data_IF_706425899536
#
_entry.id   IF_706425899536
#
_cell.length_a   1.000
_cell.length_b   1.000
_cell.length_c   1.000
_cell.angle_alpha   90.00
_cell.angle_beta   90.00
_cell.angle_gamma   90.00
#
_symmetry.space_group_name_H-M   'P 1'
#
loop_
_entity.id
_entity.type
_entity.pdbx_description
1 polymer ?
#
# COMPACT_ATOMS: atom_id res chain seq x y z
N UNK A 1 22.95 10.67 -59.80
CA UNK A 1 21.38 11.69 -59.62
C UNK A 1 20.37 11.02 -58.17
N UNK A 2 21.04 10.41 -57.37
CA UNK A 2 20.32 10.38 -56.06
C UNK A 2 20.69 10.57 -54.93
N UNK A 3 19.94 11.60 -54.73
CA UNK A 3 20.78 12.40 -53.05
C UNK A 3 19.90 12.96 -52.27
N UNK A 4 18.75 13.60 -53.24
CA UNK A 4 17.40 14.42 -52.34
C UNK A 4 16.76 13.21 -50.94
N UNK A 5 16.70 12.33 -51.65
CA UNK A 5 15.34 11.04 -51.05
C UNK A 5 15.84 10.66 -49.60
N UNK A 6 17.57 10.15 -49.71
CA UNK A 6 18.25 9.43 -48.66
C UNK A 6 18.28 10.30 -47.98
N UNK A 7 18.80 11.58 -47.75
CA UNK A 7 19.02 12.94 -46.82
C UNK A 7 17.30 12.88 -46.20
N UNK A 8 16.13 13.11 -46.65
CA UNK A 8 15.14 12.82 -46.18
C UNK A 8 14.57 12.49 -45.00
N UNK A 9 14.82 10.99 -45.74
CA UNK A 9 14.79 9.50 -44.77
C UNK A 9 15.29 9.50 -43.77
N UNK A 10 16.77 10.16 -43.67
CA UNK A 10 17.86 9.71 -42.86
C UNK A 10 17.40 10.97 -41.72
N UNK A 11 16.79 11.78 -41.92
CA UNK A 11 16.57 13.12 -41.22
C UNK A 11 15.14 13.21 -40.41
N UNK A 12 14.21 12.15 -40.92
CA UNK A 12 13.13 11.90 -40.26
C UNK A 12 13.20 10.62 -39.10
N UNK A 13 13.90 9.76 -39.75
CA UNK A 13 14.54 8.84 -38.85
C UNK A 13 15.12 8.82 -37.44
N UNK A 14 16.31 10.13 -37.78
CA UNK A 14 16.80 10.96 -36.59
C UNK A 14 16.06 11.85 -35.74
N UNK A 15 14.86 12.71 -36.34
CA UNK A 15 14.09 13.16 -35.50
C UNK A 15 13.39 12.27 -34.72
N UNK A 16 12.75 11.11 -35.24
CA UNK A 16 11.84 10.19 -34.70
C UNK A 16 12.45 9.81 -33.39
N UNK A 17 14.07 9.06 -33.73
CA UNK A 17 15.00 8.74 -32.81
C UNK A 17 14.96 9.55 -31.67
N UNK A 18 14.92 10.71 -32.18
CA UNK A 18 15.33 11.94 -30.65
C UNK A 18 13.86 11.97 -29.96
N UNK A 19 13.01 12.05 -30.50
CA UNK A 19 11.52 12.85 -30.16
C UNK A 19 10.81 10.89 -29.31
N UNK A 20 11.23 9.98 -29.72
CA UNK A 20 11.04 8.74 -29.17
C UNK A 20 12.11 7.99 -27.55
N UNK A 21 12.79 8.92 -27.39
CA UNK A 21 13.39 8.63 -25.98
C UNK A 21 12.59 8.73 -25.06
N UNK A 22 11.50 7.91 -24.87
CA UNK A 22 10.39 7.42 -24.09
C UNK A 22 11.41 6.77 -22.69
N UNK A 23 12.59 7.13 -22.04
CA UNK A 23 13.59 6.50 -21.38
C UNK A 23 11.93 5.61 -19.94
N UNK A 24 11.34 4.75 -20.60
CA UNK A 24 10.78 3.96 -19.35
C UNK A 24 12.15 3.40 -18.61
N UNK A 25 12.09 3.51 -17.75
CA UNK A 25 13.28 3.39 -16.87
C UNK A 25 11.86 2.59 -16.01
N UNK A 26 12.04 0.68 -15.97
CA UNK A 26 11.40 0.16 -14.87
C UNK A 26 11.79 0.23 -13.65
N UNK A 27 10.43 1.36 -12.99
CA UNK A 27 10.60 1.57 -11.34
C UNK A 27 10.31 0.32 -10.98
N UNK A 28 11.00 -0.24 -9.99
CA UNK A 28 11.55 -1.17 -9.32
C UNK A 28 9.76 -0.87 -8.34
N UNK A 29 9.10 -2.16 -8.24
CA UNK A 29 7.74 -2.06 -7.57
C UNK A 29 7.49 -1.85 -5.91
N UNK A 30 8.91 -2.09 -5.33
CA UNK A 30 9.10 -1.83 -4.05
C UNK A 30 9.80 -0.73 -3.79
N UNK A 31 9.97 0.07 -4.78
CA UNK A 31 10.78 1.20 -4.43
C UNK A 31 9.07 2.36 -4.04
N UNK A 32 7.81 1.69 -4.09
CA UNK A 32 6.72 1.71 -3.89
C UNK A 32 6.67 1.80 -1.84
N UNK A 33 7.53 0.66 -1.36
CA UNK A 33 7.27 0.69 -0.16
C UNK A 33 8.31 1.22 0.90
N UNK A 34 9.59 2.22 0.19
CA UNK A 34 10.32 3.07 1.04
C UNK A 34 9.99 4.15 1.95
N UNK A 35 9.99 3.41 3.19
CA UNK A 35 10.20 4.49 4.37
C UNK A 35 9.30 3.59 5.10
N UNK A 36 8.23 2.79 4.58
CA UNK A 36 7.40 2.06 5.55
C UNK A 36 7.82 1.09 6.75
N UNK A 37 7.46 1.07 7.38
CA UNK A 37 7.98 0.06 8.08
C UNK A 37 7.24 -1.67 7.65
N UNK A 38 7.71 -3.09 8.14
CA UNK A 38 7.07 -3.75 7.48
C UNK A 38 7.09 -4.93 9.20
N UNK A 39 6.09 -5.41 8.79
CA UNK A 39 5.87 -7.12 9.58
C UNK A 39 5.45 -8.22 8.82
N UNK A 40 6.30 -9.13 8.94
CA UNK A 40 5.85 -10.73 8.45
C UNK A 40 4.82 -11.27 9.34
N UNK A 41 3.73 -11.33 8.60
CA UNK A 41 2.35 -12.52 9.33
C UNK A 41 3.47 -14.36 9.21
N UNK A 42 3.87 -14.51 10.49
CA UNK A 42 4.28 -15.62 10.56
C UNK A 42 3.25 -16.81 11.29
N UNK A 43 2.45 -16.19 12.04
CA UNK A 43 1.53 -16.51 12.97
C UNK A 43 0.17 -16.63 12.18
N UNK A 44 -0.37 -17.89 12.52
CA UNK A 44 -2.15 -18.05 12.02
C UNK A 44 -2.83 -17.20 12.30
N UNK A 45 -4.40 -17.08 11.71
CA UNK A 45 -5.26 -16.04 11.48
C UNK A 45 -5.46 -16.04 13.02
N UNK A 46 -6.21 -16.83 14.10
CA UNK A 46 -6.55 -17.13 15.47
C UNK A 46 -5.40 -17.29 16.37
N UNK A 47 -4.22 -16.66 16.34
CA UNK A 47 -3.51 -16.52 17.07
C UNK A 47 -3.68 -15.14 17.68
N UNK A 48 -3.47 -14.84 18.66
CA UNK A 48 -2.45 -13.71 19.47
C UNK A 48 -1.62 -12.89 18.11
N UNK A 49 -2.53 -11.69 17.69
CA UNK A 49 -1.83 -10.53 16.65
C UNK A 49 -0.98 -9.17 17.76
N UNK A 50 -0.05 -8.36 17.28
CA UNK A 50 0.50 -7.57 18.07
C UNK A 50 -0.80 -6.33 17.69
N UNK A 51 -0.91 -5.32 17.81
CA UNK A 51 -1.17 -4.50 17.95
C UNK A 51 -0.88 -3.02 17.90
N UNK A 52 -0.11 -2.65 16.57
CA UNK A 52 0.61 -0.88 16.68
C UNK A 52 0.01 0.44 16.67
N UNK A 53 0.41 1.29 17.80
CA UNK A 53 -0.52 2.24 18.24
C UNK A 53 -0.21 3.44 17.01
N UNK A 54 -0.89 3.75 16.18
CA UNK A 54 -1.03 4.63 15.17
C UNK A 54 -0.38 6.07 15.73
N UNK A 55 -1.12 6.33 17.00
CA UNK A 55 -0.27 7.47 17.57
C UNK A 55 0.95 7.64 17.31
N UNK A 56 2.23 6.01 17.25
CA UNK A 56 3.12 6.23 17.04
C UNK A 56 3.58 6.53 15.69
N UNK A 57 2.49 6.31 14.62
CA UNK A 57 3.24 6.58 13.28
C UNK A 57 3.39 8.13 12.84
N UNK A 58 4.46 8.20 12.26
CA UNK A 58 5.73 8.96 11.51
C UNK A 58 4.58 9.76 10.24
N UNK A 59 4.13 8.78 9.38
CA UNK A 59 3.53 9.49 8.13
C UNK A 59 2.41 8.99 7.90
N UNK A 60 1.44 9.29 9.51
CA UNK A 60 0.09 9.12 8.96
C UNK A 60 -0.42 11.06 8.77
N UNK A 61 -0.81 11.84 8.07
CA UNK A 61 -1.52 13.08 7.97
C UNK A 61 -3.00 13.04 8.29
N UNK A 62 -3.27 13.92 9.34
CA UNK A 62 -4.64 14.41 10.10
C UNK A 62 -4.85 15.67 9.38
N UNK A 63 -5.74 16.18 8.64
CA UNK A 63 -6.25 17.12 8.43
C UNK A 63 -7.63 17.40 9.35
N UNK A 64 -7.41 18.36 10.48
CA UNK A 64 -8.40 18.53 11.29
C UNK A 64 -9.54 19.53 10.80
N UNK A 65 -9.18 20.47 9.46
CA UNK A 65 -10.26 21.11 8.84
C UNK A 65 -11.28 20.67 8.30
N UNK A 66 -10.59 19.94 7.35
CA UNK A 66 -11.56 18.88 6.68
C UNK A 66 -12.42 17.20 7.65
N UNK A 67 -12.05 17.35 8.57
CA UNK A 67 -11.77 15.52 9.38
C UNK A 67 -11.61 14.71 8.86
N UNK A 68 -10.56 14.61 7.84
CA UNK A 68 -10.21 13.35 7.17
C UNK A 68 -8.61 13.00 8.07
N UNK A 69 -8.12 11.78 8.52
CA UNK A 69 -7.39 11.21 8.68
C UNK A 69 -6.93 10.21 7.46
N UNK A 70 -5.41 10.14 7.15
CA UNK A 70 -5.18 9.00 5.77
C UNK A 70 -3.85 8.73 6.54
N UNK A 71 -4.38 7.19 6.36
CA UNK A 71 -2.98 6.40 6.52
C UNK A 71 -3.00 5.48 5.02
N UNK A 72 -1.53 5.25 4.97
CA UNK A 72 -0.87 4.45 3.30
C UNK A 72 -0.31 3.31 3.97
N UNK A 73 -0.90 2.18 3.39
CA UNK A 73 0.00 0.80 3.83
C UNK A 73 -0.13 0.06 2.60
N UNK A 74 -0.08 -1.20 2.80
CA UNK A 74 0.40 -2.12 1.57
C UNK A 74 0.13 -3.63 2.25
N UNK A 75 0.30 -4.70 1.35
CA UNK A 75 0.30 -6.04 1.22
C UNK A 75 1.31 -6.54 0.47
N UNK A 76 1.81 -7.67 0.24
CA UNK A 76 2.65 -8.45 -0.61
C UNK A 76 2.46 -9.90 0.32
N UNK A 77 1.66 -10.57 -1.07
CA UNK A 77 1.36 -12.46 -1.09
C UNK A 77 0.64 -12.78 -1.88
N UNK A 78 0.31 -13.86 -2.07
CA UNK A 78 -0.93 -14.35 -2.87
C UNK A 78 -2.27 -13.92 -2.65
N UNK A 79 -2.81 -14.46 -1.18
CA UNK A 79 -4.03 -14.11 -0.47
C UNK A 79 -4.04 -14.33 0.75
N UNK A 80 -5.61 -13.88 1.51
CA UNK A 80 -5.99 -13.68 2.83
C UNK A 80 -5.33 -13.12 3.71
N UNK A 81 -5.08 -11.58 3.03
CA UNK A 81 -4.23 -10.34 4.19
C UNK A 81 -5.55 -10.36 4.83
N UNK A 82 -5.13 -10.02 6.31
CA UNK A 82 -6.15 -9.06 7.36
C UNK A 82 -5.45 -8.49 7.83
N UNK A 83 -6.37 -7.22 7.83
CA UNK A 83 -5.71 -5.82 8.57
C UNK A 83 -6.89 -5.29 9.25
N UNK A 84 -6.30 -4.91 10.34
CA UNK A 84 -7.48 -5.11 11.22
C UNK A 84 -7.24 -3.40 12.40
N UNK A 85 -8.47 -3.07 12.49
CA UNK A 85 -8.24 -1.51 12.96
C UNK A 85 -9.28 -1.55 14.78
N UNK A 86 -8.78 -1.50 15.74
CA UNK A 86 -9.28 -1.42 16.80
C UNK A 86 -9.15 0.06 18.20
N UNK A 87 -9.83 -0.05 18.64
CA UNK A 87 -9.79 1.19 19.93
C UNK A 87 -8.24 0.52 21.13
N UNK A 88 -8.14 -0.81 21.14
CA UNK A 88 -7.57 -1.04 22.00
C UNK A 88 -5.96 -2.18 21.99
N UNK A 89 -4.94 -1.83 22.30
CA UNK A 89 -3.63 -2.54 21.81
C UNK A 89 -3.88 -4.18 21.92
N UNK A 90 -4.98 -4.97 22.66
CA UNK A 90 -4.83 -6.16 22.44
C UNK A 90 -6.30 -7.00 22.03
N UNK A 91 -6.09 -8.12 22.00
CA UNK A 91 -7.53 -8.56 21.73
C UNK A 91 -8.26 -8.95 22.51
N UNK A 92 -9.52 -8.32 22.79
CA UNK A 92 -10.59 -8.20 23.87
C UNK A 92 -11.79 -8.43 23.15
N UNK A 93 -12.72 -8.09 24.02
CA UNK A 93 -14.46 -8.34 23.48
C UNK A 93 -14.71 -6.85 23.12
N UNK A 94 -14.08 -5.75 22.68
CA UNK A 94 -13.92 -4.82 21.80
C UNK A 94 -13.86 -4.75 20.66
N UNK A 95 -14.99 -4.29 19.77
CA UNK A 95 -15.32 -4.49 18.44
C UNK A 95 -13.98 -4.40 17.75
N UNK A 96 -13.31 -5.01 16.38
CA UNK A 96 -12.43 -4.48 15.98
C UNK A 96 -13.19 -4.07 14.07
N UNK A 97 -12.47 -4.05 13.36
CA UNK A 97 -12.83 -3.83 11.77
C UNK A 97 -11.82 -4.52 11.28
N UNK A 98 -12.10 -5.31 10.13
CA UNK A 98 -11.11 -5.66 9.46
C UNK A 98 -11.10 -5.74 8.15
N UNK A 99 -10.27 -5.37 7.37
CA UNK A 99 -10.42 -5.52 5.79
C UNK A 99 -9.68 -6.68 5.70
N UNK A 100 -10.80 -7.84 5.15
CA UNK A 100 -10.08 -9.14 4.55
C UNK A 100 -9.60 -9.10 3.06
N UNK A 101 -8.46 -8.99 2.57
CA UNK A 101 -8.44 -8.23 1.08
C UNK A 101 -7.99 -10.05 0.62
N UNK A 102 -8.56 -10.31 -0.75
CA UNK A 102 -8.48 -11.37 -1.56
C UNK A 102 -8.39 -12.65 -0.57
N UNK A 103 -10.32 -12.85 0.12
CA UNK A 103 -10.89 -14.06 1.00
C UNK A 103 -12.01 -14.13 0.38
N UNK A 104 -12.46 -15.36 0.78
CA UNK A 104 -13.58 -16.66 0.27
C UNK A 104 -13.37 -16.61 -1.56
N UNK A 105 -12.66 -17.83 -1.60
CA UNK A 105 -12.43 -18.16 -2.68
C UNK A 105 -11.74 -17.41 -4.00
N UNK A 106 -10.81 -16.78 -3.14
CA UNK A 106 -9.57 -15.64 -3.07
C UNK A 106 -10.30 -14.46 -4.40
N UNK A 107 -11.33 -14.40 -4.12
CA UNK A 107 -11.77 -12.99 -5.04
C UNK A 107 -12.92 -11.95 -4.55
N UNK A 108 -12.76 -12.21 -3.10
CA UNK A 108 -13.73 -10.88 -2.82
C UNK A 108 -12.34 -9.97 -1.28
N UNK A 109 -12.83 -9.11 -1.20
CA UNK A 109 -12.28 -8.22 -0.37
C UNK A 109 -13.58 -7.67 0.47
N UNK A 110 -13.53 -8.35 1.77
CA UNK A 110 -14.76 -7.73 2.67
C UNK A 110 -14.07 -6.86 3.61
N UNK A 111 -15.53 -6.07 4.46
CA UNK A 111 -14.87 -5.42 5.03
C UNK A 111 -15.97 -5.98 6.40
N UNK A 112 -15.53 -6.47 7.62
CA UNK A 112 -15.94 -7.11 8.99
C UNK A 112 -15.86 -6.40 10.11
N UNK A 113 -17.02 -6.53 10.67
CA UNK A 113 -16.50 -5.80 12.33
C UNK A 113 -17.65 -6.87 13.78
N UNK A 114 -16.36 -7.52 14.41
CA UNK A 114 -16.65 -8.32 15.18
C UNK A 114 -15.69 -7.91 16.90
N UNK A 115 -16.22 -8.42 17.58
CA UNK A 115 -15.85 -8.72 19.15
C UNK A 115 -14.73 -10.11 18.64
N UNK A 116 -13.20 -9.92 19.12
CA UNK A 116 -12.59 -10.54 19.29
C UNK A 116 -11.86 -11.12 20.50
N UNK A 117 -12.68 -12.41 21.31
CA UNK A 117 -11.85 -13.06 22.36
C UNK A 117 -11.36 -14.58 21.47
N UNK A 118 -10.35 -13.93 21.79
CA UNK A 118 -9.47 -15.21 21.00
C UNK A 118 -9.79 -17.12 21.27
N UNK A 119 -9.96 -17.71 20.83
CA UNK A 119 -10.39 -18.08 19.22
C UNK A 119 -11.31 -18.50 18.88
N UNK A 120 -12.69 -18.21 19.65
CA UNK A 120 -13.92 -19.64 19.30
C UNK A 120 -15.20 -18.95 18.93
N UNK A 121 -14.94 -17.62 18.54
CA UNK A 121 -16.24 -16.32 17.68
C UNK A 121 -16.14 -15.54 16.85
N UNK A 122 -16.10 -15.77 15.56
CA UNK A 122 -16.58 -14.53 14.74
C UNK A 122 -17.87 -14.52 14.10
N UNK A 123 -18.45 -13.72 15.33
CA UNK A 123 -19.81 -13.19 14.99
C UNK A 123 -19.48 -12.22 14.53
N UNK A 124 -19.21 -11.58 12.90
CA UNK A 124 -19.50 -10.80 12.45
C UNK A 124 -20.35 -9.77 11.80
N UNK A 125 -20.60 -8.68 11.98
CA UNK A 125 -21.53 -7.61 11.24
C UNK A 125 -20.77 -7.65 9.99
N UNK A 126 -21.09 -7.99 8.78
CA UNK A 126 -20.62 -7.51 7.45
C UNK A 126 -20.78 -5.64 7.12
N UNK A 127 -19.91 -5.09 7.01
CA UNK A 127 -19.59 -3.83 6.36
C UNK A 127 -19.96 -3.41 5.15
N UNK A 128 -19.01 -4.06 4.32
CA UNK A 128 -19.62 -4.09 2.78
C UNK A 128 -18.35 -5.16 2.39
N UNK A 129 -18.98 -5.66 1.30
CA UNK A 129 -18.28 -6.73 -0.18
C UNK A 129 -17.48 -5.55 -1.56
N UNK A 130 -16.58 -5.99 -1.69
CA UNK A 130 -16.09 -5.98 -2.99
C UNK A 130 -15.63 -6.81 -3.68
N UNK A 131 -15.69 -7.19 -5.33
CA UNK A 131 -15.17 -8.23 -5.65
C UNK A 131 -14.11 -7.74 -6.90
N UNK A 132 -12.93 -7.54 -6.27
CA UNK A 132 -11.85 -7.23 -7.09
C UNK A 132 -10.87 -8.50 -7.58
N UNK A 133 -10.03 -8.54 -8.38
CA UNK A 133 -9.67 -10.16 -8.73
C UNK A 133 -7.34 -9.63 -8.49
N UNK A 134 -7.81 -7.97 -8.47
CA UNK A 134 -6.18 -8.61 -8.28
C UNK A 134 -5.51 -7.62 -7.33
N UNK A 135 -6.34 -7.39 -6.16
CA UNK A 135 -5.94 -6.49 -4.85
C UNK A 135 -4.74 -6.85 -4.20
N UNK A 136 -3.71 -8.19 -4.60
CA UNK A 136 -3.00 -8.89 -4.30
C UNK A 136 -1.76 -9.62 -5.19
N UNK A 137 -0.79 -9.47 -5.37
CA UNK A 137 0.44 -9.91 -5.64
C UNK A 137 1.71 -10.44 -4.73
N UNK A 138 2.43 -11.69 -5.47
CA UNK A 138 3.15 -12.40 -4.66
C UNK A 138 4.97 -11.36 -5.11
N UNK A 139 4.64 -11.05 -6.52
CA UNK A 139 5.37 -10.36 -6.91
C UNK A 139 5.75 -8.65 -6.78
N UNK A 140 5.06 -8.19 -6.89
CA UNK A 140 4.99 -6.57 -6.07
C UNK A 140 3.69 -6.00 -4.89
N UNK A 141 4.28 -5.19 -4.35
CA UNK A 141 3.22 -5.13 -2.98
C UNK A 141 1.99 -4.09 -3.47
N UNK A 142 1.09 -4.57 -3.13
CA UNK A 142 0.03 -3.81 -3.62
C UNK A 142 -0.31 -2.44 -2.73
N UNK A 143 -0.14 -1.40 -2.68
CA UNK A 143 -0.09 -0.03 -2.23
C UNK A 143 -1.67 0.66 -1.99
N UNK A 144 -1.54 0.96 -0.97
CA UNK A 144 -3.24 1.88 -0.94
C UNK A 144 -3.05 2.84 0.54
N UNK A 145 -4.11 3.55 0.11
CA UNK A 145 -4.73 5.14 1.27
C UNK A 145 -5.74 4.60 1.87
N UNK A 146 -5.69 4.65 2.73
CA UNK A 146 -7.50 4.88 3.78
C UNK A 146 -7.46 6.44 3.76
N UNK A 147 -8.36 7.06 3.57
CA UNK A 147 -9.12 8.30 3.95
C UNK A 147 -9.97 8.50 4.69
N UNK A 148 -10.22 8.53 6.39
CA UNK A 148 -11.27 8.59 7.40
C UNK A 148 -11.40 9.48 7.79
N UNK A 149 -12.85 9.62 7.48
CA UNK A 149 -13.56 10.62 8.10
C UNK A 149 -14.12 10.85 9.47
N UNK A 150 -13.92 11.84 9.88
CA UNK A 150 -14.55 11.62 11.46
C UNK A 150 -15.67 11.30 12.01
N UNK A 151 -16.52 11.23 10.69
CA UNK A 151 -18.14 11.00 10.80
C UNK A 151 -18.15 9.11 10.60
N UNK A 152 -17.01 8.45 10.34
CA UNK A 152 -16.70 6.83 10.34
C UNK A 152 -16.90 6.46 8.89
N UNK A 153 -17.66 7.80 8.13
CA UNK A 153 -16.95 6.72 6.54
C UNK A 153 -15.65 6.97 6.26
N UNK A 154 -15.12 6.18 5.64
CA UNK A 154 -13.97 5.56 5.26
C UNK A 154 -14.21 5.12 3.68
N UNK A 155 -12.93 5.08 3.38
CA UNK A 155 -12.45 4.82 1.51
C UNK A 155 -10.87 4.36 1.69
N UNK A 156 -10.62 3.34 0.86
CA UNK A 156 -9.93 3.05 0.54
C UNK A 156 -9.22 2.74 -1.45
N UNK A 157 -8.36 3.59 -1.49
CA UNK A 157 -7.43 3.82 -2.67
C UNK A 157 -6.77 3.19 -3.00
N UNK A 158 -6.24 2.19 -3.57
CA UNK A 158 -4.97 1.64 -4.60
C UNK A 158 -4.28 3.18 -5.22
N UNK A 159 -2.82 2.80 -4.46
CA UNK A 159 -1.60 3.40 -5.17
C UNK A 159 -1.67 3.73 -6.80
N UNK A 160 -2.04 4.88 -7.73
CA UNK A 160 -1.77 4.91 -8.40
C UNK A 160 -3.59 4.75 -9.61
N UNK A 161 -4.53 4.71 -8.22
CA UNK A 161 -6.01 4.77 -8.85
C UNK A 161 -6.71 5.93 -8.16
N UNK A 162 -7.61 6.38 -9.26
CA UNK A 162 -8.52 7.31 -8.75
C UNK A 162 -9.56 7.86 -8.20
N UNK A 163 -10.43 6.09 -8.00
CA UNK A 163 -11.29 5.75 -7.64
C UNK A 163 -11.32 4.87 -6.30
N UNK A 164 -11.57 4.84 -5.24
CA UNK A 164 -12.21 4.20 -4.01
C UNK A 164 -12.21 2.67 -4.52
N UNK A 165 -11.44 1.90 -4.71
CA UNK A 165 -12.17 0.55 -4.53
C UNK A 165 -13.23 -0.19 -3.52
N UNK A 166 -12.42 0.24 -2.11
CA UNK A 166 -13.36 0.11 -0.40
C UNK A 166 -14.13 1.64 -0.15
N UNK A 167 -15.30 1.10 0.21
CA UNK A 167 -15.92 2.37 0.91
C UNK A 167 -17.22 2.16 1.89
N UNK A 168 -16.90 2.51 2.79
CA UNK A 168 -17.95 2.01 4.07
C UNK A 168 -17.80 3.36 5.31
N UNK A 169 -19.30 2.98 6.16
CA UNK A 169 -19.68 4.03 7.10
C UNK A 169 -19.74 3.52 8.14
N UNK A 170 -19.21 3.50 8.98
CA UNK A 170 -19.49 3.05 10.27
C UNK A 170 -18.79 3.82 11.44
N UNK A 171 -19.59 4.52 12.21
CA UNK A 171 -19.55 5.66 13.14
C UNK A 171 -18.71 5.58 14.33
N UNK A 172 -18.47 3.87 14.58
CA UNK A 172 -17.59 3.39 15.67
C UNK A 172 -16.65 2.79 15.10
N UNK A 173 -16.27 3.15 13.77
CA UNK A 173 -14.76 2.82 13.22
C UNK A 173 -13.76 3.26 14.23
N UNK A 174 -12.88 2.86 14.92
CA UNK A 174 -11.35 3.07 15.43
C UNK A 174 -10.50 2.74 14.87
N UNK A 175 -9.19 3.27 14.66
CA UNK A 175 -8.50 3.39 14.12
C UNK A 175 -7.17 3.67 14.96
N UNK A 176 -6.75 3.22 16.62
CA UNK A 176 -6.00 4.17 17.45
C UNK A 176 -5.27 2.65 17.67
N UNK A 177 -5.18 1.55 16.84
CA UNK A 177 -4.52 0.60 17.18
C UNK A 177 -4.35 -0.15 15.65
N UNK A 178 -3.53 -0.27 14.46
CA UNK A 178 -3.86 -1.26 13.39
C UNK A 178 -3.12 -2.55 14.22
N UNK A 179 -3.21 -3.74 13.33
CA UNK A 179 -2.78 -4.91 13.44
C UNK A 179 -3.13 -5.95 12.43
N UNK A 180 -2.32 -6.55 12.15
CA UNK A 180 -2.08 -7.65 10.72
C UNK A 180 -2.71 -9.16 10.92
N UNK A 181 -2.94 -10.12 10.20
CA UNK A 181 -2.71 -11.22 10.43
C UNK A 181 -3.47 -12.47 8.76
N UNK A 182 -2.43 -12.88 8.66
CA UNK A 182 -2.97 -13.77 7.54
C UNK A 182 -3.72 -15.09 7.94
N UNK A 183 -4.86 -15.29 6.72
CA UNK A 183 -5.38 -17.08 6.95
C UNK A 183 -4.09 -18.30 6.97
N UNK A 184 -3.77 -18.65 5.97
CA UNK A 184 -2.80 -19.64 5.78
C UNK A 184 -1.71 -19.65 4.90
N UNK A 185 -1.69 -18.54 3.94
CA UNK A 185 -0.31 -17.93 3.30
C UNK A 185 0.66 -17.56 3.52
N UNK A 186 1.73 -16.78 3.56
CA UNK A 186 2.33 -16.38 4.04
C UNK A 186 1.75 -14.39 3.56
N UNK A 187 1.92 -13.53 4.39
CA UNK A 187 1.74 -12.43 3.99
C UNK A 187 2.72 -11.12 4.61
N UNK A 188 3.06 -10.58 3.81
CA UNK A 188 3.99 -9.25 4.52
C UNK A 188 2.88 -8.32 4.44
N UNK A 189 3.20 -7.33 5.12
CA UNK A 189 2.83 -5.63 5.79
C UNK A 189 3.66 -4.59 5.23
N UNK A 190 3.46 -3.85 4.57
CA UNK A 190 4.01 -2.48 4.92
C UNK A 190 2.80 -1.57 5.77
N UNK A 191 3.08 -0.57 6.57
CA UNK A 191 2.22 0.16 7.08
C UNK A 191 3.71 1.36 8.07
N UNK A 192 2.87 2.26 8.41
CA UNK A 192 3.10 4.00 8.36
C UNK A 192 3.80 4.17 7.32
N UNK A 193 3.23 4.16 6.36
CA UNK A 193 3.95 4.35 4.88
C UNK A 193 3.81 5.92 4.69
N UNK A 194 5.46 6.92 3.87
CA UNK A 194 4.68 7.89 3.52
C UNK A 194 3.82 8.32 2.39
N UNK A 195 2.48 9.25 2.39
CA UNK A 195 1.90 9.41 1.89
C UNK A 195 2.85 9.86 0.25
N UNK A 196 3.68 10.40 0.08
CA UNK A 196 4.15 10.54 -1.14
C UNK A 196 5.09 9.94 -1.22
N UNK A 197 4.78 8.92 -2.30
CA UNK A 197 5.79 8.70 -2.94
C UNK A 197 6.47 9.27 -3.93
N UNK A 198 7.79 9.45 -3.62
CA UNK A 198 9.05 10.36 -4.17
C UNK A 198 9.29 10.23 -5.47
N UNK A 199 8.16 10.20 -6.28
CA UNK A 199 7.84 9.77 -7.77
C UNK A 199 6.97 10.49 -8.47
N UNK A 200 6.20 11.73 -8.55
CA UNK A 200 6.09 12.43 -9.72
C UNK A 200 6.91 13.26 -10.71
N UNK A 201 6.49 13.51 -11.63
CA UNK A 201 7.59 14.22 -12.58
C UNK A 201 7.69 15.56 -11.95
N UNK A 202 8.89 16.03 -11.57
CA UNK A 202 9.27 17.17 -10.73
C UNK A 202 9.77 17.88 -9.35
N UNK A 203 10.15 16.68 -8.84
CA UNK A 203 11.14 17.30 -7.61
C UNK A 203 12.69 16.84 -7.56
N UNK A 204 13.55 16.50 -8.10
CA UNK A 204 15.19 16.40 -8.01
C UNK A 204 15.47 17.72 -7.53
N UNK A 205 15.53 18.24 -6.13
CA UNK A 205 15.98 18.57 -5.50
C UNK A 205 17.73 18.39 -5.40
N UNK A 206 18.09 18.61 -6.58
CA UNK A 206 19.93 18.28 -6.10
C UNK A 206 20.26 18.89 -5.54
N UNK A 207 21.06 18.47 -4.09
CA UNK A 207 21.74 19.34 -3.28
C UNK A 207 23.03 19.53 -4.23
N UNK A 208 23.49 21.06 -4.67
CA UNK A 208 24.17 21.83 -5.09
C UNK A 208 25.38 21.03 -3.94
N UNK A 209 26.23 20.59 -5.24
CA UNK A 209 27.42 19.52 -5.17
C UNK A 209 28.78 19.61 -4.71
N UNK A 210 29.68 18.80 -3.63
CA UNK A 210 30.83 18.73 -3.58
C UNK A 210 31.06 17.13 -3.25
N UNK A 211 32.15 16.86 -4.15
CA UNK A 211 33.08 15.42 -3.54
C UNK A 211 32.62 14.46 -4.47
N UNK A 212 33.70 14.33 -5.53
CA UNK A 212 33.76 12.85 -5.88
C UNK A 212 33.88 11.94 -4.55
N UNK A 213 33.30 10.41 -4.80
CA UNK A 213 33.99 9.27 -4.26
C UNK A 213 33.83 8.23 -5.50
N UNK A 214 35.00 7.59 -5.91
CA UNK A 214 34.75 6.55 -6.65
C UNK A 214 34.79 5.35 -6.38
N UNK A 215 34.17 4.65 -7.19
CA UNK A 215 33.73 3.42 -6.78
C UNK A 215 34.88 2.41 -7.06
N UNK A 216 36.05 2.42 -6.18
CA UNK A 216 36.76 1.34 -6.17
C UNK A 216 36.53 -0.28 -6.17
N UNK A 217 36.77 -0.47 -7.38
CA UNK A 217 36.80 -1.78 -7.74
C UNK A 217 37.58 -3.10 -6.67
N UNK A 218 37.59 -3.96 -6.41
CA UNK A 218 38.51 -4.51 -5.04
C UNK A 218 37.40 -6.01 -4.70
N UNK A 219 37.40 -7.33 -5.87
CA UNK A 219 37.55 -8.88 -5.69
C UNK A 219 39.27 -9.09 -4.64
N UNK A 220 38.91 -9.87 -4.43
CA UNK A 220 40.04 -10.52 -3.48
C UNK A 220 40.56 -10.14 -1.92
N UNK A 221 40.42 -11.10 -1.04
CA UNK A 221 40.96 -12.51 -1.19
C UNK A 221 39.96 -13.35 -0.70
#
# INVERSE_FOLDING_TARGET
MFLPSVLLVTAVLLVTAVLLRVEASPRNAFESTRGCLQFNSDSGYYTDHPFFATSEFQNMETDDGRGVTRLRFGVLGDKHAAIRFTSVSSNSETPMTEIALAHWEDTRTDIRKYPRTVPKKLNSVHLGEFKLRDVMSIFAPTMMTAEIHRNGYVTVTKDGEFAPFLQFSDPGFSFKYMGFAKWNVPVAFFYDCPLNVGGGPNEYVIPAGKGEESCGDGVRI
#
